data_IF_598721654703
#
_entry.id   IF_598721654703
#
_cell.length_a   1.000
_cell.length_b   1.000
_cell.length_c   1.000
_cell.angle_alpha   90.00
_cell.angle_beta   90.00
_cell.angle_gamma   90.00
#
_symmetry.space_group_name_H-M   'P 1'
#
loop_
_entity.id
_entity.type
_entity.pdbx_description
1 polymer ?
#
# COMPACT_ATOMS: atom_id res chain seq x y z
N UNK A 1 21.14 9.60 -16.43
CA UNK A 1 20.70 9.52 -14.68
C UNK A 1 21.37 8.56 -13.91
N UNK A 2 21.58 9.22 -12.40
CA UNK A 2 22.16 8.06 -11.45
C UNK A 2 20.46 7.08 -11.39
N UNK A 3 20.61 6.08 -11.40
CA UNK A 3 19.23 5.40 -10.13
C UNK A 3 19.00 6.07 -8.89
N UNK A 4 17.97 5.97 -8.08
CA UNK A 4 17.38 6.07 -7.42
C UNK A 4 18.79 6.02 -6.16
N UNK A 5 19.45 6.91 -5.32
CA UNK A 5 20.32 6.69 -4.28
C UNK A 5 19.37 5.65 -3.18
N UNK A 6 20.22 5.40 -2.31
CA UNK A 6 19.66 4.31 -0.89
C UNK A 6 18.78 5.02 -0.41
N UNK A 7 17.98 4.18 -0.29
CA UNK A 7 16.37 4.48 0.35
C UNK A 7 16.54 5.48 1.33
N UNK A 8 15.67 6.09 1.44
CA UNK A 8 15.47 7.12 2.70
C UNK A 8 14.58 6.85 4.09
N UNK A 9 14.83 7.07 4.86
CA UNK A 9 13.95 6.47 6.27
C UNK A 9 12.59 6.69 5.82
N UNK A 10 11.93 8.10 5.08
CA UNK A 10 10.92 8.31 4.52
C UNK A 10 10.11 7.53 3.64
N UNK A 11 10.99 6.87 2.42
CA UNK A 11 10.27 5.69 1.50
C UNK A 11 10.04 4.36 2.53
N UNK A 12 11.26 3.89 3.01
CA UNK A 12 11.48 2.50 4.19
C UNK A 12 9.94 2.27 4.68
N UNK A 13 9.26 3.95 5.35
CA UNK A 13 8.31 3.85 6.42
C UNK A 13 7.00 3.65 5.44
N UNK A 14 7.09 4.66 4.20
CA UNK A 14 5.91 4.33 3.33
C UNK A 14 6.06 3.15 2.36
N UNK A 15 6.92 2.24 2.29
CA UNK A 15 7.46 1.08 2.20
C UNK A 15 6.18 -0.18 2.60
N UNK A 16 6.84 -0.09 4.10
CA UNK A 16 6.15 -0.82 5.40
C UNK A 16 4.79 -0.76 5.11
N UNK A 17 4.76 0.75 5.27
CA UNK A 17 3.12 1.23 5.45
C UNK A 17 2.35 0.63 4.16
N UNK A 18 2.71 1.16 3.24
CA UNK A 18 1.50 0.24 1.70
C UNK A 18 2.04 -1.20 1.28
N UNK A 19 3.91 -1.59 1.25
CA UNK A 19 3.62 -2.61 0.57
C UNK A 19 3.12 -3.57 1.57
N UNK A 20 4.06 -3.92 2.70
CA UNK A 20 3.62 -4.96 4.35
C UNK A 20 1.95 -4.30 4.29
N UNK A 21 1.83 -3.78 4.81
CA UNK A 21 0.27 -3.25 5.54
C UNK A 21 -0.68 -3.35 4.56
N UNK A 22 -0.77 -2.57 2.73
CA UNK A 22 -1.91 -1.96 1.78
C UNK A 22 -1.48 -3.42 1.27
N UNK A 23 -0.68 -3.69 0.73
CA UNK A 23 -0.47 -4.91 -0.25
C UNK A 23 -0.70 -6.02 0.23
N UNK A 24 -0.05 -6.67 1.57
CA UNK A 24 -0.57 -7.84 1.84
C UNK A 24 -0.97 -8.15 3.10
N UNK A 25 -0.99 -7.61 3.98
CA UNK A 25 -1.58 -7.83 5.40
C UNK A 25 -3.45 -7.25 5.11
N UNK A 26 -3.18 -5.64 5.63
CA UNK A 26 -4.67 -5.14 6.21
C UNK A 26 -5.90 -5.42 4.58
N UNK A 27 -5.08 -4.84 3.73
CA UNK A 27 -5.65 -4.60 1.72
C UNK A 27 -7.11 -3.26 2.40
N UNK A 28 -8.30 -3.83 1.49
CA UNK A 28 -9.36 -2.87 1.77
C UNK A 28 -10.10 -2.74 2.93
N UNK A 29 -9.55 -3.83 4.15
CA UNK A 29 -10.49 -4.02 4.96
C UNK A 29 -9.84 -2.86 6.39
N UNK A 30 -8.54 -2.25 6.07
CA UNK A 30 -8.05 -2.14 6.80
C UNK A 30 -8.24 -1.66 8.35
N UNK A 31 -9.38 -0.69 8.10
CA UNK A 31 -10.38 0.11 9.01
C UNK A 31 -11.44 -0.64 9.53
N UNK A 32 -11.61 -2.14 9.97
CA UNK A 32 -12.92 -2.59 10.09
C UNK A 32 -12.29 -3.51 10.67
N UNK A 33 -13.21 -4.53 11.85
CA UNK A 33 -12.66 -5.81 12.51
C UNK A 33 -12.71 -6.72 11.36
N UNK A 34 -11.64 -7.69 10.95
CA UNK A 34 -11.44 -8.76 10.05
C UNK A 34 -11.21 -10.05 10.90
N UNK A 35 -12.12 -11.11 10.96
CA UNK A 35 -11.70 -12.56 11.12
C UNK A 35 -10.70 -13.42 10.38
N UNK A 36 -9.48 -14.13 10.94
CA UNK A 36 -8.21 -14.82 9.88
C UNK A 36 -9.36 -15.89 10.29
N UNK A 37 -10.16 -16.57 9.26
CA UNK A 37 -11.16 -17.47 9.29
C UNK A 37 -12.16 -17.45 8.43
N UNK A 38 -13.23 -18.52 8.81
CA UNK A 38 -14.16 -18.85 7.58
C UNK A 38 -15.34 -18.65 9.04
N UNK A 39 -16.73 -17.77 8.39
CA UNK A 39 -17.77 -18.45 9.17
C UNK A 39 -18.33 -19.57 8.54
N UNK A 40 -19.06 -20.26 9.24
CA UNK A 40 -19.78 -21.85 8.86
C UNK A 40 -20.96 -21.92 9.99
N UNK A 41 -22.19 -21.26 9.54
CA UNK A 41 -23.31 -21.55 10.47
C UNK A 41 -22.85 -21.33 11.59
N UNK A 42 -22.29 -19.59 11.35
CA UNK A 42 -22.77 -18.65 12.44
C UNK A 42 -21.74 -18.86 13.59
N UNK A 43 -20.97 -20.13 13.20
CA UNK A 43 -19.89 -20.11 14.18
C UNK A 43 -18.31 -19.54 12.84
N UNK A 44 -17.22 -19.34 13.93
CA UNK A 44 -15.87 -19.14 13.87
C UNK A 44 -15.15 -20.23 13.47
N UNK A 45 -14.21 -20.20 12.27
CA UNK A 45 -13.71 -21.32 12.21
C UNK A 45 -12.31 -20.55 11.14
N UNK A 46 -11.18 -20.58 12.31
CA UNK A 46 -9.94 -20.01 12.41
C UNK A 46 -9.52 -20.76 11.23
N UNK A 47 -8.32 -19.92 10.41
CA UNK A 47 -7.07 -20.51 9.46
C UNK A 47 -6.66 -21.71 9.83
N UNK A 48 -5.91 -20.60 11.13
CA UNK A 48 -4.59 -20.68 11.91
C UNK A 48 -5.01 -20.94 13.47
N UNK A 49 -3.91 -20.41 14.21
CA UNK A 49 -3.97 -19.49 15.50
C UNK A 49 -4.41 -18.04 16.03
N UNK A 50 -4.89 -17.58 14.38
CA UNK A 50 -5.20 -15.85 14.21
C UNK A 50 -6.49 -15.93 14.70
N UNK A 51 -7.17 -14.89 15.81
CA UNK A 51 -8.55 -14.60 16.04
C UNK A 51 -8.92 -13.56 15.18
N UNK A 52 -9.86 -12.45 15.75
CA UNK A 52 -9.64 -11.23 14.98
C UNK A 52 -8.75 -9.85 14.80
N UNK A 53 -8.70 -9.31 14.25
CA UNK A 53 -7.79 -8.54 13.67
C UNK A 53 -8.07 -6.85 12.98
N UNK A 54 -7.53 -5.80 12.93
CA UNK A 54 -7.83 -4.76 12.93
C UNK A 54 -6.13 -4.06 12.34
N UNK A 55 -6.43 -3.44 11.31
CA UNK A 55 -4.75 -2.16 10.93
C UNK A 55 -4.73 -2.99 9.52
N UNK A 56 -3.90 -1.52 9.36
CA UNK A 56 -3.23 -1.61 7.66
C UNK A 56 -2.38 -2.57 7.77
N UNK A 57 -1.23 -2.85 9.26
CA UNK A 57 -0.18 -3.92 9.27
C UNK A 57 -0.85 -5.05 10.29
N UNK A 58 -2.55 -5.26 10.09
CA UNK A 58 -3.11 -6.48 10.85
C UNK A 58 -2.51 -6.60 12.30
N UNK A 59 -3.33 -5.87 13.50
CA UNK A 59 -2.66 -6.56 14.58
C UNK A 59 -4.22 -7.73 15.11
N UNK A 60 -3.37 -8.76 14.95
CA UNK A 60 -4.03 -9.79 15.38
C UNK A 60 -4.27 -9.82 17.38
N UNK A 61 -5.67 -9.49 17.45
CA UNK A 61 -6.06 -9.14 18.95
C UNK A 61 -6.00 -10.27 19.93
N UNK A 62 -5.99 -11.71 19.12
CA UNK A 62 -5.96 -13.06 20.60
C UNK A 62 -4.28 -12.88 20.15
N UNK A 63 -3.61 -12.51 20.02
CA UNK A 63 -2.14 -12.63 20.23
C UNK A 63 -1.42 -11.41 21.17
N UNK A 64 -2.22 -10.63 20.82
CA UNK A 64 -2.09 -8.43 21.48
C UNK A 64 -3.11 -8.24 22.34
N UNK A 65 -4.20 -8.88 23.35
CA UNK A 65 -5.11 -9.12 24.10
C UNK A 65 -4.47 -7.59 24.60
N UNK A 66 -3.73 -7.35 24.81
CA UNK A 66 -3.63 -5.70 25.41
C UNK A 66 -4.20 -4.96 24.49
N UNK A 67 -4.22 -5.01 22.91
CA UNK A 67 -4.53 -3.89 21.95
C UNK A 67 -6.13 -4.90 21.81
N UNK A 68 -6.81 -6.15 22.39
CA UNK A 68 -7.99 -5.72 22.19
C UNK A 68 -8.80 -5.55 23.36
N UNK A 69 -8.11 -5.02 24.42
CA UNK A 69 -8.56 -4.35 25.57
C UNK A 69 -8.67 -2.89 25.24
N UNK A 70 -7.58 -2.32 24.40
CA UNK A 70 -7.23 -0.82 24.26
C UNK A 70 -8.70 -0.49 23.06
N UNK A 71 -8.70 -1.01 22.02
CA UNK A 71 -10.42 -0.83 20.91
C UNK A 71 -11.08 -0.89 21.83
N UNK A 72 -11.41 -2.27 22.92
CA UNK A 72 -12.85 -1.73 23.08
C UNK A 72 -13.19 -0.31 24.38
N UNK A 73 -11.84 -0.52 25.12
CA UNK A 73 -12.10 0.63 26.18
C UNK A 73 -12.04 2.49 24.92
N UNK A 74 -11.47 2.56 23.59
CA UNK A 74 -11.78 3.71 22.69
C UNK A 74 -13.06 3.06 22.28
N UNK A 75 -13.09 2.56 21.81
CA UNK A 75 -14.95 2.44 21.49
C UNK A 75 -15.91 2.61 22.39
N UNK A 76 -15.95 2.09 23.54
CA UNK A 76 -16.78 2.74 24.86
C UNK A 76 -16.71 4.18 25.16
N UNK A 77 -15.70 4.58 25.22
CA UNK A 77 -15.28 6.30 25.70
C UNK A 77 -15.62 7.00 24.17
N UNK A 78 -15.35 6.64 22.59
CA UNK A 78 -16.04 7.26 21.43
C UNK A 78 -17.92 7.43 22.09
N UNK A 79 -18.26 6.28 22.06
CA UNK A 79 -19.98 5.99 22.28
C UNK A 79 -20.85 7.01 23.22
N UNK A 80 -20.20 7.15 24.49
CA UNK A 80 -19.86 7.77 25.78
C UNK A 80 -20.07 9.44 25.07
N UNK A 81 -19.09 9.46 24.37
CA UNK A 81 -19.28 11.17 23.96
C UNK A 81 -19.83 12.02 22.62
N UNK A 82 -20.44 10.78 21.96
CA UNK A 82 -21.82 11.40 21.15
C UNK A 82 -22.61 12.12 21.48
N UNK A 83 -23.27 12.71 20.86
CA UNK A 83 -24.77 13.07 20.95
C UNK A 83 -25.71 13.36 20.17
N UNK A 84 -26.89 12.03 20.86
CA UNK A 84 -27.15 11.56 22.12
C UNK A 84 -25.66 10.64 22.19
N UNK A 85 -25.41 9.92 23.41
CA UNK A 85 -24.57 9.01 23.75
C UNK A 85 -24.68 7.72 23.24
N UNK A 86 -24.20 7.14 22.27
CA UNK A 86 -24.80 5.46 22.07
C UNK A 86 -24.90 4.24 22.88
N UNK A 87 -26.02 3.95 22.83
CA UNK A 87 -26.06 2.56 24.09
C UNK A 87 -24.93 1.37 23.73
N UNK A 88 -24.93 1.42 24.87
CA UNK A 88 -23.71 0.17 24.98
C UNK A 88 -24.39 -0.51 25.95
N UNK A 89 -23.90 -2.50 25.63
CA UNK A 89 -24.01 -3.54 26.07
C UNK A 89 -24.21 -3.26 27.87
N UNK A 90 -24.75 -4.33 28.90
CA UNK A 90 -24.37 -4.40 30.11
C UNK A 90 -22.98 -4.22 30.37
N UNK A 91 -22.68 -3.85 31.57
CA UNK A 91 -21.08 -4.57 31.93
C UNK A 91 -20.77 -6.02 31.76
N UNK A 92 -21.60 -6.33 32.03
CA UNK A 92 -21.28 -7.99 32.11
C UNK A 92 -21.21 -8.20 30.82
N UNK A 93 -21.95 -7.71 29.84
CA UNK A 93 -21.62 -8.51 28.61
C UNK A 93 -20.96 -7.73 27.80
N UNK A 94 -20.08 -6.45 27.90
CA UNK A 94 -19.09 -5.61 27.71
C UNK A 94 -17.63 -6.73 28.12
N UNK A 95 -17.51 -6.97 29.34
CA UNK A 95 -16.31 -7.74 29.71
C UNK A 95 -16.73 -9.13 28.87
N UNK A 96 -17.58 -10.08 28.78
CA UNK A 96 -18.03 -10.88 28.09
C UNK A 96 -17.34 -10.76 26.26
N UNK A 97 -17.97 -9.83 26.17
CA UNK A 97 -16.97 -9.06 24.57
C UNK A 97 -15.84 -8.62 24.75
N UNK A 98 -14.87 -8.47 25.69
CA UNK A 98 -13.96 -8.47 25.76
C UNK A 98 -12.74 -9.24 25.58
N UNK A 99 -13.56 -10.49 26.28
CA UNK A 99 -12.80 -12.03 26.38
C UNK A 99 -12.76 -12.11 24.85
N UNK A 100 -14.12 -12.30 24.46
CA UNK A 100 -14.29 -13.06 23.48
C UNK A 100 -13.71 -12.06 22.30
N UNK A 101 -13.34 -10.99 21.86
CA UNK A 101 -12.47 -10.76 20.79
C UNK A 101 -10.88 -10.73 20.72
N UNK A 102 -10.72 -10.91 22.47
CA UNK A 102 -9.39 -11.21 22.51
C UNK A 102 -8.89 -13.06 22.48
N UNK A 103 -9.93 -13.71 21.80
CA UNK A 103 -9.52 -15.32 21.96
C UNK A 103 -8.49 -15.00 20.32
N UNK A 104 -7.60 -16.11 20.58
CA UNK A 104 -6.35 -16.54 19.41
C UNK A 104 -7.60 -17.99 18.95
N UNK A 105 -7.09 -18.23 17.67
CA UNK A 105 -7.88 -19.40 16.99
C UNK A 105 -7.89 -20.77 17.71
N UNK A 106 -6.72 -21.10 19.03
CA UNK A 106 -7.01 -22.37 19.46
C UNK A 106 -7.76 -21.79 20.36
N UNK A 107 -8.46 -21.03 21.14
CA UNK A 107 -9.13 -20.69 21.83
C UNK A 107 -10.71 -20.90 21.59
N UNK A 108 -10.90 -19.89 20.44
CA UNK A 108 -12.02 -20.01 19.46
C UNK A 108 -12.11 -21.72 19.25
N UNK A 109 -11.20 -22.75 18.80
CA UNK A 109 -11.67 -23.77 18.51
C UNK A 109 -11.98 -24.66 19.47
N UNK A 110 -11.51 -24.27 20.56
CA UNK A 110 -11.77 -25.15 22.66
C UNK A 110 -13.22 -24.35 23.02
N UNK A 111 -13.63 -23.37 22.31
CA UNK A 111 -15.10 -23.14 22.93
C UNK A 111 -16.21 -23.36 21.55
N UNK A 112 -15.94 -24.19 20.97
CA UNK A 112 -16.90 -24.54 19.73
C UNK A 112 -16.59 -23.49 18.16
N UNK A 113 -16.02 -22.36 18.18
CA UNK A 113 -16.12 -21.37 17.55
C UNK A 113 -17.48 -20.41 17.65
N UNK A 114 -17.56 -20.43 18.97
CA UNK A 114 -18.85 -19.31 19.30
C UNK A 114 -18.17 -18.34 18.81
N UNK A 115 -18.70 -16.88 18.29
CA UNK A 115 -18.95 -15.52 17.94
C UNK A 115 -18.63 -15.26 18.95
N UNK A 116 -18.18 -13.82 18.52
CA UNK A 116 -18.83 -12.83 19.67
C UNK A 116 -19.88 -11.91 19.67
N UNK A 117 -20.89 -11.64 20.13
CA UNK A 117 -22.10 -11.07 20.59
C UNK A 117 -22.33 -10.20 19.45
N UNK A 118 -23.60 -10.27 18.58
CA UNK A 118 -23.26 -9.11 17.54
C UNK A 118 -23.82 -7.22 18.56
N UNK A 119 -24.32 -7.28 19.66
CA UNK A 119 -24.51 -6.39 20.45
C UNK A 119 -23.24 -5.78 21.00
N UNK A 120 -22.50 -6.43 21.02
CA UNK A 120 -20.80 -5.66 21.17
C UNK A 120 -20.47 -5.68 20.07
N UNK A 121 -20.79 -6.18 19.10
CA UNK A 121 -20.07 -5.89 17.76
C UNK A 121 -20.20 -5.34 16.71
N UNK A 122 -21.94 -4.19 17.25
CA UNK A 122 -22.34 -3.33 16.82
C UNK A 122 -21.69 -1.72 16.64
N UNK A 123 -21.62 -1.37 17.91
CA UNK A 123 -20.70 -0.67 18.45
C UNK A 123 -19.67 -0.51 18.40
N UNK A 124 -18.65 -1.51 18.17
CA UNK A 124 -17.07 -1.40 18.16
C UNK A 124 -17.07 -1.50 15.85
N UNK A 125 -17.56 -2.00 15.46
CA UNK A 125 -18.07 -1.36 13.87
C UNK A 125 -18.14 0.12 13.65
N UNK A 126 -19.08 0.42 14.56
CA UNK A 126 -19.51 1.90 14.12
C UNK A 126 -18.47 2.76 14.54
N UNK A 127 -17.91 2.57 15.63
CA UNK A 127 -16.27 3.44 16.11
C UNK A 127 -15.49 3.24 15.12
N UNK A 128 -15.14 1.70 14.53
CA UNK A 128 -14.10 1.33 13.81
C UNK A 128 -14.30 2.65 11.99
N UNK A 129 -15.90 2.51 12.09
CA UNK A 129 -16.10 2.81 11.05
C UNK A 129 -15.96 4.76 10.84
N UNK A 130 -16.74 5.66 12.55
CA UNK A 130 -16.12 6.63 12.62
C UNK A 130 -14.57 7.58 12.69
N UNK A 131 -14.54 8.43 12.19
CA UNK A 131 -13.28 9.19 11.97
C UNK A 131 -12.30 8.94 13.18
N UNK A 132 -12.62 9.07 14.70
CA UNK A 132 -12.11 8.43 15.72
C UNK A 132 -11.23 6.87 15.52
N UNK A 133 -12.26 5.94 14.89
CA UNK A 133 -11.70 4.86 14.99
C UNK A 133 -10.53 4.92 14.22
N UNK A 134 -10.84 5.21 12.90
CA UNK A 134 -9.80 5.33 11.63
C UNK A 134 -8.72 6.05 12.24
N UNK A 135 -8.34 7.34 13.08
CA UNK A 135 -7.26 7.84 13.61
C UNK A 135 -6.46 6.55 14.60
N UNK A 136 -7.68 6.19 15.59
CA UNK A 136 -7.19 5.37 16.47
C UNK A 136 -6.48 4.23 16.00
N UNK A 137 -7.02 3.82 14.59
CA UNK A 137 -6.38 2.52 14.11
C UNK A 137 -5.19 2.77 13.42
N UNK A 138 -4.57 3.84 12.90
CA UNK A 138 -3.97 4.49 11.95
C UNK A 138 -2.67 4.84 12.66
N UNK A 139 -2.59 5.07 14.43
CA UNK A 139 -1.87 5.69 15.37
C UNK A 139 -1.15 4.48 15.60
N UNK A 140 -1.82 3.54 15.90
CA UNK A 140 -1.50 1.98 16.22
C UNK A 140 -0.25 1.45 15.00
N UNK A 141 -0.77 2.08 13.61
CA UNK A 141 -0.12 1.57 12.20
C UNK A 141 1.40 2.09 12.49
N UNK A 142 1.25 3.93 12.34
CA UNK A 142 2.25 4.35 13.21
C UNK A 142 3.19 3.59 13.69
N UNK A 143 2.97 3.62 15.25
CA UNK A 143 3.49 3.38 15.93
C UNK A 143 4.21 1.38 16.07
N UNK A 144 3.41 0.79 15.02
CA UNK A 144 3.79 -0.52 14.56
C UNK A 144 5.07 -0.15 13.97
N UNK A 145 4.93 0.63 12.62
CA UNK A 145 5.76 0.64 11.67
C UNK A 145 6.78 1.66 12.51
N UNK A 146 7.33 2.31 13.82
CA UNK A 146 8.28 2.58 13.92
C UNK A 146 8.77 1.55 14.89
N UNK A 147 8.20 0.89 15.77
CA UNK A 147 8.80 -0.67 16.00
C UNK A 147 9.26 -1.29 15.41
N UNK A 148 9.39 -1.84 13.50
CA UNK A 148 10.03 -2.39 12.85
C UNK A 148 10.82 -1.40 12.91
N UNK A 149 10.86 0.07 12.34
CA UNK A 149 12.02 0.80 11.97
C UNK A 149 13.24 0.86 13.21
N UNK A 150 12.56 0.59 14.10
CA UNK A 150 13.91 0.77 14.99
C UNK A 150 14.49 -0.51 15.40
N UNK A 151 13.70 -1.81 15.20
CA UNK A 151 14.25 -2.79 16.06
C UNK A 151 14.58 -3.76 14.93
N UNK A 152 14.23 -3.19 13.67
CA UNK A 152 14.71 -4.31 12.33
C UNK A 152 15.32 -3.69 11.09
N UNK A 153 14.46 -2.67 10.98
CA UNK A 153 15.34 -1.81 9.74
C UNK A 153 16.44 -1.02 10.05
N UNK A 154 16.41 -0.15 10.85
CA UNK A 154 18.13 -0.01 11.59
C UNK A 154 19.40 -0.57 11.64
N UNK A 155 18.86 -1.75 12.53
CA UNK A 155 20.28 -2.82 12.28
C UNK A 155 20.03 -3.25 11.19
N UNK A 156 19.18 -3.57 10.12
CA UNK A 156 19.41 -3.71 8.99
C UNK A 156 20.80 -3.19 8.11
N UNK A 157 20.30 -2.02 7.97
CA UNK A 157 20.95 -0.95 7.38
C UNK A 157 22.36 -0.37 7.95
N UNK A 158 22.51 -1.01 9.33
CA UNK A 158 24.14 -0.80 9.79
C UNK A 158 24.97 -1.96 9.13
N UNK A 159 24.20 -3.48 8.51
CA UNK A 159 24.55 -4.26 8.35
C UNK A 159 25.69 -3.87 6.78
N UNK A 160 26.75 -4.44 6.44
CA UNK A 160 27.48 -4.86 5.48
C UNK A 160 26.98 -5.07 4.04
N UNK A 161 26.28 -6.19 4.27
CA UNK A 161 25.46 -7.14 3.76
C UNK A 161 24.52 -6.28 2.82
N UNK A 162 24.33 -5.00 3.81
CA UNK A 162 22.95 -4.17 3.53
C UNK A 162 23.50 -3.54 2.85
N UNK A 163 24.61 -2.43 2.74
CA UNK A 163 24.79 -1.36 2.49
C UNK A 163 25.68 -1.95 0.77
N UNK A 164 25.93 -3.05 0.69
CA UNK A 164 26.58 -3.78 -0.51
C UNK A 164 25.67 -3.67 -1.56
N UNK A 165 24.08 -3.83 -0.94
CA UNK A 165 22.99 -4.18 -2.06
C UNK A 165 23.07 -2.76 -3.39
N UNK A 166 22.30 -3.29 -3.96
CA UNK A 166 21.82 -2.03 -4.98
C UNK A 166 20.53 -1.24 -4.45
N UNK A 167 20.16 -0.26 -4.30
CA UNK A 167 19.17 0.16 -3.86
C UNK A 167 18.14 0.03 -4.06
N UNK A 168 17.52 -0.77 -5.54
CA UNK A 168 16.34 -1.82 -5.09
C UNK A 168 16.22 -3.11 -4.49
N UNK A 169 17.61 -3.56 -4.54
CA UNK A 169 17.58 -4.83 -2.97
C UNK A 169 17.21 -4.45 -1.59
N UNK A 170 18.24 -2.95 -1.40
CA UNK A 170 17.64 -2.21 -0.07
C UNK A 170 16.70 -1.74 0.32
N UNK A 171 15.47 -1.65 -0.75
CA UNK A 171 14.01 -1.34 -0.28
C UNK A 171 13.66 -2.88 -0.75
N UNK A 172 13.85 -3.78 -1.12
CA UNK A 172 13.43 -5.18 -1.14
C UNK A 172 13.84 -5.79 -0.09
N UNK A 173 15.04 -5.96 0.48
CA UNK A 173 15.15 -6.41 1.57
C UNK A 173 14.79 -5.99 2.79
N UNK A 174 14.37 -4.28 3.30
CA UNK A 174 13.59 -3.65 4.28
C UNK A 174 12.28 -4.13 4.31
N UNK A 175 11.49 -4.55 3.16
CA UNK A 175 10.03 -4.53 3.26
C UNK A 175 10.32 -6.55 3.38
N UNK A 176 11.06 -7.26 2.96
CA UNK A 176 10.70 -8.86 3.26
C UNK A 176 11.37 -8.71 5.02
N UNK A 177 12.55 -8.12 5.61
CA UNK A 177 12.64 -8.53 6.79
C UNK A 177 11.85 -7.43 7.74
N UNK A 178 11.26 -6.45 7.40
CA UNK A 178 9.85 -5.83 7.92
C UNK A 178 8.66 -6.82 7.96
N UNK A 179 8.44 -6.76 7.35
CA UNK A 179 7.07 -8.31 7.03
C UNK A 179 7.21 -9.45 7.95
N UNK A 180 8.46 -9.90 7.65
CA UNK A 180 8.81 -10.96 8.90
C UNK A 180 8.58 -10.53 10.35
N UNK A 181 9.12 -10.09 10.35
CA UNK A 181 9.29 -9.27 12.31
C UNK A 181 7.64 -9.12 12.30
N UNK A 182 6.88 -8.01 11.54
CA UNK A 182 5.35 -8.04 11.47
C UNK A 182 4.58 -9.33 12.39
N UNK A 183 4.95 -10.20 11.16
CA UNK A 183 4.10 -11.67 11.14
C UNK A 183 4.83 -12.20 12.62
N UNK A 184 6.43 -12.06 13.24
CA UNK A 184 6.58 -12.97 13.79
C UNK A 184 7.83 -12.40 14.26
N UNK A 185 7.98 -11.31 15.39
CA UNK A 185 9.39 -10.51 15.75
C UNK A 185 10.60 -12.01 16.21
N UNK A 186 10.53 -12.98 16.65
CA UNK A 186 11.72 -13.81 16.61
C UNK A 186 11.62 -14.42 14.65
N UNK A 187 11.14 -14.53 14.14
CA UNK A 187 11.60 -14.90 12.75
C UNK A 187 12.48 -13.77 11.88
N UNK A 188 11.73 -12.43 12.08
CA UNK A 188 12.40 -11.15 11.99
C UNK A 188 13.75 -11.12 12.16
N UNK A 189 13.91 -11.24 13.71
CA UNK A 189 15.64 -11.30 14.45
C UNK A 189 16.02 -12.57 14.25
N UNK A 190 15.63 -13.25 14.05
CA UNK A 190 16.44 -14.61 13.50
C UNK A 190 17.55 -14.14 11.89
N UNK A 191 16.62 -13.65 10.92
CA UNK A 191 16.85 -13.85 9.65
C UNK A 191 17.83 -11.88 9.46
N UNK A 192 17.55 -11.04 10.37
CA UNK A 192 18.44 -10.07 10.45
C UNK A 192 19.97 -10.57 11.35
N UNK A 193 19.76 -11.27 12.43
CA UNK A 193 20.79 -11.58 12.87
C UNK A 193 21.79 -12.49 11.82
N UNK A 194 21.55 -13.32 10.81
CA UNK A 194 21.93 -13.97 10.05
C UNK A 194 22.59 -13.04 8.90
N UNK A 195 21.82 -12.23 8.40
CA UNK A 195 22.67 -11.28 7.67
C UNK A 195 23.87 -10.40 8.37
N UNK A 196 23.50 -10.06 9.83
CA UNK A 196 24.84 -9.60 10.32
C UNK A 196 25.63 -10.25 10.59
N UNK A 197 25.56 -11.97 10.77
CA UNK A 197 26.69 -12.59 10.70
C UNK A 197 27.46 -12.90 9.17
N UNK A 198 26.73 -11.95 8.43
CA UNK A 198 27.27 -12.27 7.15
C UNK A 198 26.67 -13.78 6.49
N UNK A 199 26.01 -14.68 6.94
CA UNK A 199 25.31 -16.15 6.52
C UNK A 199 24.49 -15.72 5.35
N UNK A 200 23.80 -14.21 5.22
CA UNK A 200 23.03 -14.10 4.37
C UNK A 200 23.46 -12.63 3.99
N UNK A 201 23.65 -12.16 2.72
CA UNK A 201 24.10 -11.30 1.74
C UNK A 201 23.17 -10.81 0.61
N UNK A 202 22.58 -11.19 0.11
CA UNK A 202 21.23 -11.12 -0.69
C UNK A 202 20.37 -11.16 -0.49
N UNK A 203 19.39 -10.55 -1.42
CA UNK A 203 17.58 -10.81 -1.31
C UNK A 203 17.38 -11.97 -1.59
N UNK A 204 17.94 -12.55 -2.44
CA UNK A 204 17.74 -14.12 -2.87
C UNK A 204 17.59 -15.05 -1.83
N UNK A 205 18.76 -14.61 -1.12
CA UNK A 205 18.63 -15.44 0.54
C UNK A 205 18.03 -15.26 1.36
N UNK A 206 17.72 -14.15 1.21
CA UNK A 206 16.29 -13.96 2.40
C UNK A 206 14.98 -14.70 2.11
N UNK A 207 14.88 -14.18 0.79
CA UNK A 207 13.76 -15.07 0.06
C UNK A 207 14.04 -16.47 0.59
N UNK A 208 15.24 -17.24 0.22
CA UNK A 208 15.30 -18.79 0.39
C UNK A 208 14.96 -19.23 2.13
N UNK A 209 15.39 -18.04 2.98
CA UNK A 209 15.49 -18.42 3.88
C UNK A 209 14.10 -18.48 4.74
N UNK A 210 13.04 -17.22 4.33
CA UNK A 210 11.54 -17.14 4.43
C UNK A 210 10.75 -18.63 3.94
N UNK A 211 11.01 -18.84 2.97
CA UNK A 211 10.67 -19.98 2.57
C UNK A 211 10.74 -21.09 3.51
N UNK A 212 11.73 -21.44 3.88
CA UNK A 212 11.96 -22.85 4.56
C UNK A 212 11.20 -21.95 6.84
N UNK A 213 10.30 -21.51 6.54
CA UNK A 213 9.53 -21.24 7.47
C UNK A 213 7.67 -21.41 7.31
N UNK A 214 7.96 -21.82 6.09
CA UNK A 214 6.48 -22.66 5.77
C UNK A 214 5.52 -21.66 4.56
N UNK A 215 4.46 -22.37 4.13
CA UNK A 215 3.77 -21.60 3.25
C UNK A 215 2.83 -19.99 3.27
N UNK A 216 2.33 -20.34 4.37
CA UNK A 216 1.51 -18.91 5.22
C UNK A 216 2.77 -17.63 5.00
N UNK A 217 4.01 -17.88 5.29
CA UNK A 217 4.99 -16.88 5.54
C UNK A 217 5.53 -16.33 4.36
N UNK A 218 5.88 -17.48 3.21
CA UNK A 218 6.18 -17.17 1.84
C UNK A 218 5.36 -16.41 1.25
N UNK A 219 3.76 -16.45 0.96
CA UNK A 219 2.72 -16.03 0.91
C UNK A 219 2.64 -14.51 1.03
N UNK A 220 2.89 -14.54 2.37
CA UNK A 220 2.88 -12.70 2.25
C UNK A 220 3.98 -12.07 2.33
N UNK A 221 5.33 -12.66 2.03
CA UNK A 221 6.46 -12.51 1.79
C UNK A 221 6.10 -12.03 0.14
N UNK A 222 6.07 -12.73 0.01
CA UNK A 222 5.61 -12.62 -1.84
C UNK A 222 4.60 -11.21 -2.15
N UNK A 223 3.13 -11.63 -1.49
CA UNK A 223 2.80 -10.17 -1.72
C UNK A 223 3.42 -8.86 -1.33
N UNK A 224 3.83 -8.66 -0.13
CA UNK A 224 4.39 -7.82 0.38
C UNK A 224 5.94 -7.15 -0.75
N UNK A 225 6.41 -8.07 -1.22
CA UNK A 225 7.36 -8.25 -2.58
C UNK A 225 6.88 -7.87 -3.81
N UNK A 226 5.60 -7.99 -3.94
CA UNK A 226 5.16 -7.42 -5.21
C UNK A 226 4.92 -6.05 -4.84
N UNK A 227 3.78 -5.77 -3.58
CA UNK A 227 3.66 -4.39 -2.97
C UNK A 227 4.97 -2.93 -3.14
N UNK A 228 5.88 -3.96 -3.22
CA UNK A 228 7.55 -3.37 -3.23
C UNK A 228 7.91 -2.28 -4.73
N UNK A 229 6.88 -3.17 -5.78
CA UNK A 229 7.23 -2.58 -6.93
C UNK A 229 6.82 -1.33 -7.17
N UNK A 230 5.55 -1.03 -7.00
CA UNK A 230 4.90 0.28 -7.66
C UNK A 230 5.95 1.36 -6.46
N UNK A 231 6.44 0.94 -5.46
CA UNK A 231 6.91 2.17 -4.55
C UNK A 231 8.66 2.49 -5.27
N UNK A 232 9.32 0.93 -6.10
CA UNK A 232 10.23 1.58 -6.72
C UNK A 232 10.17 2.02 -7.52
N UNK A 233 9.10 2.07 -8.45
CA UNK A 233 8.85 2.64 -9.49
C UNK A 233 8.37 3.98 -9.27
N UNK A 234 7.57 4.57 -8.34
CA UNK A 234 7.36 5.89 -7.94
C UNK A 234 8.92 6.61 -7.40
N UNK A 235 10.06 5.80 -6.51
CA UNK A 235 10.89 6.30 -6.40
C UNK A 235 11.91 7.13 -7.66
N UNK A 236 11.55 6.05 -8.74
CA UNK A 236 12.10 6.27 -10.06
C UNK A 236 11.22 7.33 -11.40
N UNK A 237 10.19 7.53 -10.66
CA UNK A 237 9.47 8.62 -11.37
C UNK A 237 9.66 9.66 -11.96
N UNK A 238 10.07 10.29 -13.07
CA UNK A 238 10.62 11.58 -13.44
C UNK A 238 9.97 12.63 -12.96
N UNK A 239 11.19 13.57 -12.46
CA UNK A 239 10.23 15.03 -11.92
C UNK A 239 9.33 15.58 -13.14
N UNK A 240 8.44 16.26 -12.52
CA UNK A 240 7.45 16.67 -13.64
C UNK A 240 6.39 16.01 -13.65
N UNK A 241 6.30 14.64 -13.51
CA UNK A 241 5.17 13.53 -13.70
C UNK A 241 3.90 13.67 -12.87
N UNK A 242 2.73 13.06 -12.97
CA UNK A 242 2.04 13.16 -12.23
C UNK A 242 2.03 12.33 -11.11
N UNK A 243 2.96 11.12 -10.66
CA UNK A 243 3.24 10.43 -9.84
C UNK A 243 4.65 11.07 -8.84
N UNK A 244 5.47 11.35 -9.53
CA UNK A 244 6.77 12.18 -8.89
C UNK A 244 6.49 13.32 -7.67
N UNK A 245 4.95 13.67 -8.42
CA UNK A 245 4.55 14.98 -7.52
C UNK A 245 3.68 14.07 -6.13
N UNK A 246 2.96 13.11 -6.38
CA UNK A 246 2.23 12.06 -5.66
C UNK A 246 3.08 12.00 -4.45
N UNK A 247 4.08 10.98 -5.22
CA UNK A 247 5.48 10.68 -4.25
C UNK A 247 6.18 11.22 -3.46
N UNK A 248 6.53 12.68 -3.57
CA UNK A 248 6.92 13.86 -3.06
C UNK A 248 6.11 13.65 -1.59
N UNK A 249 4.95 14.21 -2.21
CA UNK A 249 4.05 14.15 -0.90
C UNK A 249 3.63 13.59 0.59
N UNK A 250 3.83 12.23 -0.41
CA UNK A 250 3.75 10.98 0.81
C UNK A 250 5.49 10.71 1.35
N UNK A 251 6.44 11.50 0.58
CA UNK A 251 7.89 11.59 1.60
C UNK A 251 7.89 12.19 2.95
N UNK A 252 6.97 13.71 2.62
CA UNK A 252 6.55 14.22 3.31
C UNK A 252 6.25 13.77 4.99
N UNK A 253 5.17 13.09 4.81
CA UNK A 253 4.46 12.50 5.82
C UNK A 253 4.47 10.37 5.53
N UNK A 254 5.22 10.05 5.31
CA UNK A 254 5.33 8.59 5.11
C UNK A 254 3.97 7.71 5.66
N UNK A 255 3.56 7.96 6.58
CA UNK A 255 2.34 7.55 7.50
C UNK A 255 0.90 8.35 7.51
N UNK A 256 -0.08 8.05 6.75
CA UNK A 256 -1.14 9.04 7.25
C UNK A 256 -1.97 7.99 6.07
N UNK A 257 -3.50 8.25 7.30
CA UNK A 257 -5.01 8.29 7.09
C UNK A 257 -4.66 8.09 5.65
N UNK A 258 -4.94 7.08 4.91
CA UNK A 258 -5.64 7.07 3.40
C UNK A 258 -6.91 7.02 3.39
N UNK A 259 -7.66 6.44 3.81
CA UNK A 259 -9.47 6.24 3.69
C UNK A 259 -10.22 7.04 4.52
N UNK A 260 -9.53 8.29 4.42
CA UNK A 260 -10.62 9.43 5.09
C UNK A 260 -11.32 10.51 4.19
N UNK A 261 -11.03 10.38 2.86
CA UNK A 261 -11.37 10.74 1.70
C UNK A 261 -12.22 9.78 1.32
N UNK A 262 -12.41 8.48 0.77
CA UNK A 262 -12.42 7.39 0.74
C UNK A 262 -14.19 6.74 1.52
N UNK A 263 -14.04 7.33 2.68
CA UNK A 263 -15.44 7.36 3.50
C UNK A 263 -15.89 8.52 3.80
N UNK A 264 -15.31 9.83 2.87
CA UNK A 264 -16.38 11.09 2.89
C UNK A 264 -15.92 12.00 4.56
N UNK A 265 -14.73 11.65 4.90
CA UNK A 265 -14.37 12.25 6.30
C UNK A 265 -13.48 13.39 6.47
N UNK A 266 -12.55 13.38 5.16
CA UNK A 266 -11.69 14.22 5.05
C UNK A 266 -11.73 15.78 4.60
N UNK A 267 -10.50 16.37 4.83
CA UNK A 267 -11.13 18.03 4.11
C UNK A 267 -10.35 18.09 2.85
N UNK A 268 -10.32 18.25 1.62
CA UNK A 268 -10.17 18.61 0.72
C UNK A 268 -8.26 18.83 0.24
N UNK A 269 -7.49 18.28 -0.25
CA UNK A 269 -6.26 17.61 -0.66
C UNK A 269 -5.20 17.30 0.37
N UNK A 270 -5.78 17.23 1.69
CA UNK A 270 -4.66 16.20 2.70
C UNK A 270 -4.06 14.85 2.39
N UNK A 271 -5.34 13.93 2.13
CA UNK A 271 -5.40 12.67 2.40
C UNK A 271 -5.00 12.41 0.51
N UNK A 272 -4.89 13.00 -0.62
CA UNK A 272 -5.20 12.77 -1.95
C UNK A 272 -3.81 11.60 -2.62
N UNK A 273 -2.57 12.13 -2.06
CA UNK A 273 -1.49 11.14 -2.49
C UNK A 273 -1.49 10.10 -1.81
N UNK A 274 -1.86 9.69 -0.24
CA UNK A 274 -1.69 8.57 -0.37
C UNK A 274 -2.84 7.89 -0.26
N UNK A 275 -3.76 8.06 -0.77
CA UNK A 275 -5.24 7.71 -1.54
C UNK A 275 -4.44 7.06 -2.79
N UNK A 276 -3.82 8.12 -3.64
CA UNK A 276 -3.44 7.57 -5.11
C UNK A 276 -2.22 6.35 -4.75
N UNK A 277 -1.29 6.63 -3.47
CA UNK A 277 -0.68 5.39 -3.81
C UNK A 277 -1.00 4.36 -3.16
N UNK A 278 -2.11 4.27 -2.49
CA UNK A 278 -2.90 3.26 -1.62
C UNK A 278 -3.52 2.47 -2.73
N UNK A 279 -3.88 3.54 -3.52
CA UNK A 279 -4.77 2.49 -4.82
C UNK A 279 -3.58 1.94 -5.80
N UNK A 280 -2.64 2.26 -5.74
CA UNK A 280 -1.11 1.38 -6.27
C UNK A 280 -0.88 0.36 -6.08
N UNK A 281 -0.93 0.47 -4.54
CA UNK A 281 -0.24 -0.54 -3.77
C UNK A 281 -1.60 -1.97 -3.07
N UNK A 282 -2.96 -1.10 -3.59
CA UNK A 282 -4.09 -2.12 -3.96
C UNK A 282 -4.19 -2.96 -5.22
N UNK A 283 -3.87 -2.15 -6.19
CA UNK A 283 -3.68 -2.93 -8.01
C UNK A 283 -2.25 -2.95 -8.07
N UNK A 284 -1.59 -3.71 -7.24
CA UNK A 284 -0.01 -4.14 -7.26
C UNK A 284 0.38 -4.45 -8.97
N UNK A 285 -0.21 -5.60 -8.99
CA UNK A 285 -0.28 -5.99 -10.27
C UNK A 285 -0.38 -5.29 -11.69
N UNK A 286 -0.79 -4.23 -11.70
CA UNK A 286 -1.37 -3.48 -12.88
C UNK A 286 -0.51 -2.40 -12.33
N UNK A 287 0.16 -1.50 -11.42
CA UNK A 287 0.68 -0.42 -11.09
C UNK A 287 1.87 -0.23 -11.80
N UNK A 288 2.61 -1.63 -12.12
CA UNK A 288 3.65 -1.19 -13.04
C UNK A 288 3.37 -0.56 -14.23
N UNK A 289 2.34 -1.06 -15.19
CA UNK A 289 2.08 -0.57 -16.15
C UNK A 289 1.09 0.57 -16.54
N UNK A 290 0.77 1.24 -15.21
CA UNK A 290 0.22 2.40 -15.07
C UNK A 290 0.92 3.52 -15.00
N UNK A 291 2.35 3.44 -14.12
CA UNK A 291 3.21 4.38 -13.89
C UNK A 291 4.14 4.26 -14.95
N UNK A 292 4.70 3.48 -15.69
CA UNK A 292 4.80 3.03 -16.76
C UNK A 292 4.03 4.18 -17.84
N UNK A 293 3.10 3.64 -18.31
CA UNK A 293 2.02 4.50 -19.12
C UNK A 293 2.47 6.02 -18.69
N UNK A 294 2.20 6.43 -17.28
CA UNK A 294 1.93 7.90 -16.85
C UNK A 294 3.48 8.44 -17.31
N UNK A 295 4.73 8.68 -17.00
CA UNK A 295 5.72 8.52 -17.42
C UNK A 295 6.35 8.71 -18.19
N UNK A 296 5.67 7.84 -19.06
CA UNK A 296 6.08 8.12 -20.99
C UNK A 296 5.11 9.17 -21.51
N UNK A 297 3.96 9.33 -20.61
CA UNK A 297 2.97 10.12 -21.34
C UNK A 297 2.18 8.96 -22.54
N UNK A 298 2.38 7.82 -22.03
CA UNK A 298 0.96 6.60 -22.74
C UNK A 298 0.17 6.63 -23.23
N UNK A 299 -0.72 5.56 -23.71
CA UNK A 299 -1.87 5.18 -23.50
C UNK A 299 -2.29 4.44 -22.88
N UNK A 300 -3.10 4.33 -21.96
CA UNK A 300 -3.42 3.00 -21.44
C UNK A 300 -4.81 3.42 -20.33
N UNK A 301 -5.29 1.87 -20.61
CA UNK A 301 -7.03 1.90 -20.07
C UNK A 301 -6.68 0.28 -19.06
N UNK A 302 -7.01 0.34 -17.80
CA UNK A 302 -7.17 -1.00 -16.96
C UNK A 302 -8.50 -0.81 -15.85
N UNK A 303 -9.18 -1.85 -15.71
CA UNK A 303 -10.00 -1.96 -14.66
C UNK A 303 -11.46 -1.97 -14.93
N UNK A 304 -12.32 -1.66 -14.07
CA UNK A 304 -13.39 -1.52 -14.33
C UNK A 304 -14.11 0.05 -14.46
N UNK A 305 -14.87 0.40 -14.56
CA UNK A 305 -15.67 1.27 -15.03
C UNK A 305 -15.56 2.37 -13.32
N UNK A 306 -15.32 3.63 -13.37
CA UNK A 306 -15.96 3.99 -11.85
C UNK A 306 -16.96 3.81 -10.83
N UNK A 307 -18.07 3.56 -11.68
CA UNK A 307 -19.55 2.85 -10.69
C UNK A 307 -19.53 1.53 -10.20
N UNK A 308 -18.42 0.98 -10.92
CA UNK A 308 -18.26 -1.09 -10.62
C UNK A 308 -16.94 -1.20 -10.44
N UNK A 309 -15.91 -0.40 -9.89
CA UNK A 309 -14.84 -1.22 -8.94
C UNK A 309 -13.97 -0.11 -9.15
N UNK A 310 -12.17 -0.45 -9.53
CA UNK A 310 -11.16 -0.07 -9.21
C UNK A 310 -10.47 0.16 -10.69
N UNK A 311 -9.66 1.23 -11.09
CA UNK A 311 -9.31 1.42 -12.41
C UNK A 311 -8.54 2.50 -12.58
N UNK A 312 -7.73 2.79 -13.73
CA UNK A 312 -6.75 3.63 -13.73
C UNK A 312 -6.71 4.03 -15.10
N UNK A 313 -6.56 4.89 -15.85
CA UNK A 313 -6.64 5.78 -17.52
C UNK A 313 -5.01 6.68 -17.44
N UNK A 314 -4.90 6.58 -18.74
CA UNK A 314 -3.22 7.39 -18.55
C UNK A 314 -3.72 7.80 -20.27
N UNK A 315 -3.34 9.11 -20.45
CA UNK A 315 -3.50 9.80 -22.08
C UNK A 315 -2.58 10.83 -22.27
N UNK A 316 -1.63 10.37 -22.76
CA UNK A 316 -0.91 11.50 -22.76
C UNK A 316 0.03 11.97 -21.00
N UNK A 317 0.37 13.19 -20.96
CA UNK A 317 0.15 13.59 -19.44
C UNK A 317 -0.97 13.50 -18.14
N UNK A 318 -2.13 13.56 -18.72
CA UNK A 318 -3.77 13.06 -18.40
C UNK A 318 -3.41 11.71 -17.53
N UNK A 319 -3.80 12.02 -16.11
CA UNK A 319 -3.65 10.30 -15.43
C UNK A 319 -4.95 10.49 -14.74
N UNK A 320 -5.94 9.45 -14.62
CA UNK A 320 -7.02 8.89 -13.81
C UNK A 320 -6.54 7.75 -12.86
N UNK A 321 -7.06 7.71 -11.93
CA UNK A 321 -7.14 6.73 -10.80
C UNK A 321 -7.72 6.84 -10.11
N UNK A 322 -8.75 5.26 -9.70
CA UNK A 322 -9.53 5.15 -8.71
C UNK A 322 -10.05 3.75 -7.85
N UNK A 323 -10.57 4.41 -6.47
CA UNK A 323 -10.44 2.47 -5.81
C UNK A 323 -11.55 2.10 -6.19
N UNK A 324 -12.20 1.14 -5.37
CA UNK A 324 -13.19 0.44 -5.64
C UNK A 324 -14.56 1.50 -4.95
N UNK A 325 -14.33 2.13 -4.03
CA UNK A 325 -15.10 3.57 -3.56
C UNK A 325 -14.28 4.41 -3.64
N UNK A 326 -14.63 5.49 -3.06
CA UNK A 326 -14.02 7.24 -3.36
C UNK A 326 -13.92 7.82 -4.22
N UNK A 327 -13.81 9.16 -4.34
CA UNK A 327 -13.64 9.87 -5.79
C UNK A 327 -12.94 9.71 -7.04
N UNK A 328 -12.79 9.68 -7.76
CA UNK A 328 -11.97 9.81 -9.17
C UNK A 328 -10.71 10.66 -8.80
N UNK A 329 -9.48 10.24 -8.56
CA UNK A 329 -8.24 10.91 -8.78
C UNK A 329 -7.95 11.82 -10.02
N UNK A 330 -7.69 12.87 -10.68
CA UNK A 330 -7.20 13.39 -12.13
C UNK A 330 -6.23 14.32 -11.84
N UNK A 331 -5.24 13.52 -12.52
CA UNK A 331 -4.05 14.65 -12.74
C UNK A 331 -4.19 15.47 -14.01
N UNK A 332 -4.39 16.67 -14.53
CA UNK A 332 -4.42 17.29 -15.28
C UNK A 332 -3.81 19.01 -15.72
N UNK A 333 -3.33 19.19 -16.15
CA UNK A 333 -2.47 20.63 -16.02
C UNK A 333 -1.57 20.72 -15.39
N UNK A 334 -0.80 19.71 -14.60
CA UNK A 334 0.20 19.88 -13.72
C UNK A 334 -0.61 19.52 -12.38
N UNK A 335 -1.71 19.53 -12.20
CA UNK A 335 -2.02 19.20 -10.69
C UNK A 335 -2.99 18.17 -10.27
N UNK A 336 -3.07 17.78 -9.34
CA UNK A 336 -3.99 16.57 -8.78
C UNK A 336 -5.74 17.16 -8.61
N UNK A 337 -7.00 16.58 -9.42
CA UNK A 337 -7.99 17.07 -8.20
C UNK A 337 -8.90 16.03 -8.07
N UNK A 338 -9.41 16.11 -7.18
CA UNK A 338 -10.32 15.26 -6.71
C UNK A 338 -11.78 15.23 -7.31
N UNK A 339 -12.71 13.99 -8.34
CA UNK A 339 -13.98 14.25 -8.67
C UNK A 339 -14.88 13.53 -7.58
N UNK A 340 -15.76 13.54 -7.80
CA UNK A 340 -17.16 12.94 -6.68
C UNK A 340 -17.06 11.74 -8.06
N UNK A 341 -17.08 10.71 -7.81
CA UNK A 341 -17.34 9.21 -8.16
C UNK A 341 -18.90 9.49 -9.32
N UNK A 342 -19.78 10.04 -8.53
CA UNK A 342 -20.92 9.60 -9.34
C UNK A 342 -21.17 10.80 -10.16
N UNK A 343 -20.27 11.67 -10.43
CA UNK A 343 -20.19 12.29 -12.04
C UNK A 343 -19.33 12.12 -13.00
N UNK A 344 -18.55 11.01 -12.73
CA UNK A 344 -17.43 10.74 -13.58
C UNK A 344 -17.44 9.23 -14.11
N UNK A 345 -17.92 9.08 -15.46
CA UNK A 345 -18.40 7.71 -16.10
C UNK A 345 -17.21 7.62 -17.30
N UNK A 346 -16.67 6.00 -17.46
CA UNK A 346 -16.02 5.94 -18.70
C UNK A 346 -17.06 5.41 -19.42
N UNK A 347 -16.80 6.03 -20.92
CA UNK A 347 -17.56 4.94 -21.97
C UNK A 347 -16.97 4.90 -23.22
N UNK A 348 -17.56 4.09 -24.05
CA UNK A 348 -17.02 3.32 -25.35
C UNK A 348 -16.63 2.04 -24.56
N UNK A 349 -15.68 1.37 -25.40
CA UNK A 349 -15.31 0.64 -25.87
C UNK A 349 -13.78 0.14 -25.90
N UNK A 350 -13.36 -1.18 -25.40
CA UNK A 350 -11.93 -1.78 -26.09
C UNK A 350 -11.74 -1.78 -26.98
N UNK A 351 -10.60 -1.02 -27.75
CA UNK A 351 -9.29 -0.28 -26.68
C UNK A 351 -9.36 1.25 -26.41
N UNK A 352 -10.80 1.73 -27.21
CA UNK A 352 -10.97 3.32 -26.86
C UNK A 352 -11.94 3.70 -25.94
N UNK A 353 -11.60 4.40 -25.19
CA UNK A 353 -12.30 4.40 -23.75
C UNK A 353 -12.04 6.20 -23.47
N UNK A 354 -13.66 6.65 -23.32
CA UNK A 354 -13.26 8.17 -22.55
C UNK A 354 -13.73 8.09 -21.61
N UNK A 355 -13.01 9.02 -20.44
CA UNK A 355 -13.79 9.48 -19.15
C UNK A 355 -14.40 10.89 -18.87
N UNK A 356 -15.48 10.77 -18.54
CA UNK A 356 -16.34 12.15 -18.91
C UNK A 356 -17.11 12.43 -17.35
N UNK A 357 -16.69 13.62 -17.56
CA UNK A 357 -17.28 14.31 -16.03
C UNK A 357 -18.92 14.86 -16.77
N UNK A 358 -19.57 14.84 -15.59
CA UNK A 358 -21.15 15.70 -15.50
C UNK A 358 -21.22 16.23 -14.37
N UNK A 359 -20.96 17.58 -14.53
CA UNK A 359 -21.69 18.32 -13.68
C UNK A 359 -22.87 19.71 -13.90
N UNK A 360 -23.45 19.56 -12.97
CA UNK A 360 -24.52 20.78 -13.72
C UNK A 360 -25.41 20.66 -14.42
N UNK A 361 -25.76 19.52 -14.93
CA UNK A 361 -26.02 18.75 -16.28
C UNK A 361 -25.56 19.04 -17.81
N UNK A 362 -23.98 19.50 -17.32
CA UNK A 362 -22.70 19.51 -18.73
C UNK A 362 -21.81 18.11 -18.60
N UNK A 363 -22.22 17.70 -19.36
CA UNK A 363 -20.68 16.64 -19.95
C UNK A 363 -19.70 17.05 -20.56
N UNK A 364 -18.44 17.28 -19.49
CA UNK A 364 -16.98 17.44 -20.36
C UNK A 364 -16.44 15.75 -20.71
N UNK A 365 -15.71 15.75 -21.67
CA UNK A 365 -14.52 14.72 -21.92
C UNK A 365 -12.75 14.86 -20.81
N UNK A 366 -13.04 14.20 -20.03
CA UNK A 366 -12.08 14.62 -19.12
C UNK A 366 -10.36 13.86 -19.80
N UNK A 367 -10.45 12.73 -20.89
CA UNK A 367 -9.27 12.10 -21.24
C UNK A 367 -10.02 11.21 -22.38
N UNK A 368 -9.45 11.08 -23.18
CA UNK A 368 -9.55 10.35 -24.45
C UNK A 368 -8.17 8.88 -24.77
N UNK A 369 -8.47 7.51 -24.47
CA UNK A 369 -7.59 6.43 -24.78
C UNK A 369 -7.46 6.39 -26.13
N UNK A 370 -6.78 6.77 -26.89
CA UNK A 370 -6.26 5.91 -28.24
C UNK A 370 -5.15 5.31 -28.57
N UNK A 371 -4.97 3.83 -28.43
CA UNK A 371 -3.71 3.08 -28.39
C UNK A 371 -3.09 3.30 -29.33
N UNK A 372 -3.53 4.17 -31.14
CA UNK A 372 -3.09 4.29 -31.91
C UNK A 372 -1.71 5.14 -31.80
N UNK A 373 -1.91 6.28 -30.94
CA UNK A 373 -1.77 7.21 -30.20
C UNK A 373 -0.23 6.87 -29.39
N UNK A 374 1.10 7.53 -29.92
CA UNK A 374 2.29 7.16 -29.85
C UNK A 374 2.63 7.51 -28.47
N UNK A 375 3.59 7.20 -27.21
CA UNK A 375 3.83 7.68 -25.90
C UNK A 375 4.71 8.89 -26.42
N UNK A 376 4.63 9.76 -25.44
CA UNK A 376 5.24 11.00 -26.23
C UNK A 376 6.66 11.45 -25.57
N UNK A 377 7.18 10.25 -24.52
CA UNK A 377 8.78 10.03 -23.89
C UNK A 377 8.82 8.67 -24.12
N UNK A 378 10.31 8.37 -24.51
CA UNK A 378 10.65 7.14 -24.37
C UNK A 378 10.75 6.35 -23.19
N UNK A 379 11.03 5.21 -22.99
CA UNK A 379 10.92 4.18 -22.02
C UNK A 379 12.20 3.88 -20.91
N UNK A 380 12.18 3.87 -20.12
CA UNK A 380 13.87 4.16 -19.39
C UNK A 380 14.61 3.02 -20.12
N UNK A 381 14.22 1.89 -20.95
CA UNK A 381 15.11 0.97 -21.20
C UNK A 381 15.20 1.76 -22.46
N UNK A 382 14.76 2.24 -23.40
CA UNK A 382 14.80 3.26 -24.85
C UNK A 382 15.59 4.08 -24.41
N UNK A 383 15.42 5.05 -23.16
CA UNK A 383 16.47 5.90 -22.86
C UNK A 383 18.06 5.43 -22.77
N UNK A 384 18.28 4.50 -22.19
CA UNK A 384 19.13 4.07 -22.09
C UNK A 384 20.35 3.27 -22.97
N UNK A 385 19.25 2.78 -23.69
CA UNK A 385 19.62 2.13 -25.12
C UNK A 385 20.03 3.44 -26.11
N UNK A 386 19.45 4.64 -25.71
CA UNK A 386 19.62 5.58 -26.96
C UNK A 386 20.88 5.81 -26.70
N UNK A 387 21.16 6.44 -25.05
CA UNK A 387 22.65 6.69 -24.26
C UNK A 387 23.16 6.15 -24.98
N UNK A 388 23.33 4.53 -24.97
CA UNK A 388 24.04 3.91 -24.70
C UNK A 388 24.68 3.82 -26.41
N UNK A 389 24.21 3.94 -27.47
CA UNK A 389 24.25 4.42 -28.86
C UNK A 389 24.95 5.60 -29.14
N UNK A 390 24.46 6.84 -28.73
CA UNK A 390 24.98 7.65 -28.57
C UNK A 390 26.75 8.09 -28.05
N UNK A 391 26.86 7.19 -27.30
CA UNK A 391 27.97 7.20 -26.35
C UNK A 391 28.97 6.77 -27.48
N UNK A 392 28.92 5.29 -27.47
CA UNK A 392 28.89 4.41 -29.00
C UNK A 392 29.16 5.61 -30.17
N UNK A 393 28.73 6.31 -30.83
CA UNK A 393 28.59 7.18 -32.18
C UNK A 393 29.73 8.05 -31.60
N UNK A 394 29.71 8.65 -29.69
CA UNK A 394 30.95 9.59 -29.93
C UNK A 394 32.40 9.67 -29.96
N UNK A 395 32.53 8.14 -29.36
CA UNK A 395 33.50 6.81 -29.54
C UNK A 395 34.51 6.95 -30.89
N UNK A 396 33.64 6.87 -31.77
CA UNK A 396 33.24 6.49 -33.12
C UNK A 396 34.03 8.09 -33.88
N UNK A 397 33.71 8.81 -33.51
CA UNK A 397 33.82 10.29 -34.19
C UNK A 397 35.11 10.86 -33.80
N UNK A 398 35.41 10.47 -32.16
CA UNK A 398 36.65 10.33 -31.44
C UNK A 398 37.84 10.47 -32.63
N UNK A 399 37.64 8.71 -32.39
CA UNK A 399 38.57 7.59 -33.25
C UNK A 399 38.65 8.25 -34.86
N UNK A 400 37.83 8.75 -35.15
CA UNK A 400 38.26 9.64 -36.50
C UNK A 400 38.46 11.01 -36.84
N UNK A 401 38.59 11.69 -35.21
CA UNK A 401 39.26 12.69 -35.41
C UNK A 401 40.81 12.43 -35.15
N UNK A 402 41.12 11.51 -33.97
CA UNK A 402 42.38 11.33 -34.19
C UNK A 402 43.41 10.83 -35.11
N UNK A 403 42.29 9.98 -36.20
CA UNK A 403 43.32 9.60 -37.43
C UNK A 403 43.44 11.06 -38.76
N UNK A 404 42.40 11.59 -38.25
CA UNK A 404 42.50 13.08 -39.52
C UNK A 404 43.32 13.91 -38.62
N UNK A 405 43.73 14.08 -37.59
CA UNK A 405 44.79 15.13 -37.12
C UNK A 405 46.18 14.52 -36.53
N UNK A 406 46.17 13.11 -37.48
CA UNK A 406 47.63 12.51 -37.06
C UNK A 406 47.79 12.37 -37.99
N UNK A 407 47.52 12.58 -39.03
CA UNK A 407 48.21 11.71 -40.61
C UNK A 407 49.10 12.79 -41.57
#
# INVERSE_FOLDING_TARGET
MSGPDTPSESEIRAALYYAVGVTSEGGPQSFALAFAGNRVDGLLRPADNSGYSVGTLQTDLGQRPETARALMAATRAWAESQDPPIALPNATDWEAGVADISRNGRTIRADGGRDVAPEVLAPVRAFLASREGVTWVHGRDAAQVDKVMQNVIAPLQATAAYQAMSPEDQLTAAVMVGKLYNQSESSGTRVLNAIAAGEITTVAQINARIDGYGSYRQSGNDRATQGSVPIAALRAAPEGTAFAAAWSDVQTSPIREPVLADRGLSATGVDRSHQIVRELALNYEQSPAILDAADRGAQFSNGRAPSNGRGAMVSGDTVAIWGETGPVHVFRNGEWESLDRSQVQRVGERPNYELQLTRDGQTETLMRVDPTVPALRLSAAERAEQERLNEGRLSDREVQRVLRDGG
#
